data_IF_849422796480
#
_entry.id   IF_849422796480
#
_cell.length_a   1.000
_cell.length_b   1.000
_cell.length_c   1.000
_cell.angle_alpha   90.00
_cell.angle_beta   90.00
_cell.angle_gamma   90.00
#
_symmetry.space_group_name_H-M   'P 1'
#
loop_
_entity.id
_entity.type
_entity.pdbx_description
1 polymer ?
#
# COMPACT_ATOMS: atom_id res chain seq x y z
N UNK A 1 -16.71 12.79 17.42
CA UNK A 1 -15.53 12.83 16.54
C UNK A 1 -15.59 11.67 15.71
N UNK A 2 -15.95 12.17 14.55
CA UNK A 2 -16.29 10.66 13.62
C UNK A 2 -14.38 10.30 13.24
N UNK A 3 -14.70 8.78 13.31
CA UNK A 3 -13.33 8.08 12.69
C UNK A 3 -13.38 8.51 11.00
N UNK A 4 -12.34 9.31 11.03
CA UNK A 4 -11.75 9.31 9.47
C UNK A 4 -11.69 8.66 8.75
N UNK A 5 -12.20 7.84 8.14
CA UNK A 5 -11.73 6.66 7.19
C UNK A 5 -10.46 7.05 6.96
N UNK A 6 -9.23 6.33 7.72
CA UNK A 6 -7.60 6.67 7.31
C UNK A 6 -7.91 5.92 5.84
N UNK A 7 -7.87 7.05 4.97
CA UNK A 7 -7.61 6.14 3.45
C UNK A 7 -6.74 5.57 3.28
N UNK A 8 -6.22 4.39 3.28
CA UNK A 8 -4.77 4.02 3.12
C UNK A 8 -4.48 3.31 1.77
N UNK A 9 -3.68 3.37 1.13
CA UNK A 9 -2.92 2.98 -0.08
C UNK A 9 -2.58 1.21 -0.02
N UNK A 10 -2.79 -0.05 -0.27
CA UNK A 10 -2.81 -1.35 -0.27
C UNK A 10 -1.35 -1.79 -1.11
N UNK A 11 -0.58 -1.99 -0.42
CA UNK A 11 0.68 -2.85 -1.32
C UNK A 11 0.70 -4.24 -1.34
N UNK A 12 0.45 -5.03 -2.38
CA UNK A 12 0.73 -6.40 -2.24
C UNK A 12 1.87 -7.11 -1.36
N UNK A 13 1.99 -8.01 -0.65
CA UNK A 13 3.04 -8.72 0.26
C UNK A 13 3.87 -9.43 -0.95
N UNK A 14 5.20 -8.99 -1.71
CA UNK A 14 5.70 -10.00 -2.76
C UNK A 14 5.22 -11.79 -2.05
N UNK A 15 5.18 -11.69 -1.11
CA UNK A 15 5.31 -14.00 -0.59
C UNK A 15 4.18 -14.23 -1.00
N UNK A 16 2.64 -13.12 -1.10
CA UNK A 16 1.89 -13.74 -1.64
C UNK A 16 1.72 -13.72 -3.38
N UNK A 17 2.65 -12.38 -3.79
CA UNK A 17 2.52 -12.11 -5.19
C UNK A 17 4.41 -12.63 -5.50
N UNK A 18 4.74 -13.78 -5.79
CA UNK A 18 6.65 -14.04 -5.96
C UNK A 18 6.60 -12.91 -7.09
N UNK A 19 5.74 -13.00 -8.37
CA UNK A 19 6.63 -12.09 -9.20
C UNK A 19 5.63 -11.04 -9.77
N UNK A 20 5.97 -9.77 -10.01
CA UNK A 20 5.59 -8.38 -10.53
C UNK A 20 4.23 -8.70 -11.87
N UNK A 21 3.19 -7.99 -11.22
CA UNK A 21 2.06 -8.41 -12.08
C UNK A 21 2.39 -7.69 -14.00
N UNK A 22 3.01 -6.60 -13.67
CA UNK A 22 3.45 -5.52 -14.56
C UNK A 22 4.77 -4.48 -14.42
N UNK A 23 5.29 -4.29 -15.25
CA UNK A 23 6.54 -3.79 -15.63
C UNK A 23 6.60 -2.24 -14.24
N UNK A 24 5.59 -1.82 -13.55
CA UNK A 24 5.51 -0.65 -13.28
C UNK A 24 5.26 -1.36 -11.69
N UNK A 25 5.33 -2.49 -10.90
CA UNK A 25 5.60 -2.88 -10.12
C UNK A 25 6.84 -2.99 -9.65
N UNK A 26 7.20 -2.26 -8.63
CA UNK A 26 8.56 -1.93 -8.27
C UNK A 26 8.76 -2.57 -6.30
N UNK A 27 9.40 -3.30 -6.04
CA UNK A 27 9.64 -3.86 -4.56
C UNK A 27 9.73 -2.24 -3.82
N UNK A 28 9.04 -2.22 -2.72
CA UNK A 28 9.23 -0.86 -1.29
C UNK A 28 8.31 -2.08 -0.28
N UNK A 29 9.63 -1.50 1.09
CA UNK A 29 9.45 -1.70 2.43
C UNK A 29 7.89 -1.11 2.90
N UNK A 30 7.41 -2.18 3.78
CA UNK A 30 5.51 -1.70 4.12
C UNK A 30 6.61 -1.02 5.30
N UNK A 31 6.15 0.14 5.74
CA UNK A 31 6.73 1.28 6.21
C UNK A 31 6.37 0.78 8.22
N UNK A 32 4.90 -0.01 7.96
CA UNK A 32 4.74 -0.63 9.31
C UNK A 32 5.40 -1.85 10.32
N UNK A 33 5.67 -2.41 8.56
CA UNK A 33 6.33 -4.09 9.54
C UNK A 33 7.52 -4.44 8.67
N UNK A 34 8.16 -3.53 7.72
CA UNK A 34 9.27 -3.67 7.46
C UNK A 34 9.51 -5.02 6.11
N UNK A 35 7.85 -5.13 5.81
CA UNK A 35 7.58 -6.71 4.53
C UNK A 35 8.08 -6.37 3.30
N UNK A 36 8.99 -7.05 2.29
CA UNK A 36 8.44 -6.64 0.91
C UNK A 36 7.41 -6.31 0.50
N UNK A 37 6.92 -5.73 -0.72
CA UNK A 37 5.45 -5.30 -1.06
C UNK A 37 5.97 -4.96 -2.52
N UNK A 38 4.98 -4.97 -3.26
CA UNK A 38 4.75 -4.31 -4.83
C UNK A 38 4.48 -2.96 -4.71
N UNK A 39 4.78 -2.08 -5.16
CA UNK A 39 4.43 -0.58 -5.64
C UNK A 39 4.11 -0.45 -6.34
N UNK A 40 3.20 -0.17 -7.14
CA UNK A 40 2.46 0.55 -7.95
C UNK A 40 2.84 1.72 -8.61
N UNK A 41 4.03 1.86 -9.17
CA UNK A 41 4.61 3.46 -9.26
C UNK A 41 3.38 4.08 -10.14
N UNK A 42 2.72 3.52 -11.25
CA UNK A 42 1.77 4.53 -11.90
C UNK A 42 0.35 4.98 -11.12
N UNK A 43 -0.48 3.81 -10.60
CA UNK A 43 -1.32 4.52 -9.80
C UNK A 43 -1.34 4.62 -8.59
N UNK A 44 0.36 4.59 -8.28
CA UNK A 44 0.28 5.55 -6.35
C UNK A 44 0.71 6.92 -7.37
N UNK A 45 1.28 7.17 -8.16
CA UNK A 45 1.40 8.60 -8.91
C UNK A 45 -0.23 9.33 -9.16
N UNK A 46 -1.02 8.55 -9.79
CA UNK A 46 -2.45 9.00 -9.28
C UNK A 46 -3.11 9.19 -8.12
N UNK A 47 -3.22 8.25 -7.78
CA UNK A 47 -3.51 8.58 -6.24
C UNK A 47 -2.87 10.20 -5.25
N UNK A 48 -1.83 9.57 -5.26
CA UNK A 48 -0.93 10.69 -4.89
C UNK A 48 -1.35 12.30 -5.18
N UNK A 49 -1.56 12.67 -6.51
CA UNK A 49 -1.92 13.86 -7.40
C UNK A 49 -3.53 14.27 -6.32
N UNK A 50 -4.35 12.72 -5.89
CA UNK A 50 -5.84 13.58 -5.75
C UNK A 50 -5.62 13.67 -3.83
N UNK A 51 -4.67 12.60 -3.16
CA UNK A 51 -4.27 12.68 -1.68
C UNK A 51 -2.94 12.90 -1.61
N UNK A 52 -2.36 13.83 -1.64
CA UNK A 52 -0.76 13.86 -1.20
C UNK A 52 -0.63 12.81 0.33
N UNK A 53 -1.50 13.13 1.09
CA UNK A 53 -0.80 12.22 2.24
C UNK A 53 -1.10 11.03 2.65
N UNK A 54 -1.38 10.17 1.04
CA UNK A 54 -1.86 8.92 0.80
C UNK A 54 -0.41 8.21 1.66
N UNK A 55 -1.04 7.13 2.61
CA UNK A 55 -0.04 6.24 3.69
C UNK A 55 0.26 5.01 2.34
N UNK A 56 0.99 4.10 2.02
CA UNK A 56 0.87 2.81 1.50
C UNK A 56 1.46 1.75 2.78
N UNK A 57 0.61 0.89 2.68
CA UNK A 57 0.94 -0.25 3.66
C UNK A 57 0.75 -1.59 2.91
N UNK A 58 1.13 -2.30 3.77
CA UNK A 58 1.10 -3.84 3.20
C UNK A 58 -0.18 -4.27 3.50
N UNK A 59 -0.87 -5.54 2.39
CA UNK A 59 -2.05 -5.84 3.11
C UNK A 59 -3.14 -6.09 4.43
N UNK A 60 -1.84 -7.00 4.81
CA UNK A 60 -1.91 -7.17 6.32
C UNK A 60 -1.81 -6.25 7.09
N UNK A 61 -1.29 -5.09 7.44
CA UNK A 61 -0.91 -3.99 8.36
C UNK A 61 -2.35 -3.45 7.51
N UNK A 62 -2.91 -2.79 6.59
CA UNK A 62 -4.07 -2.60 6.19
C UNK A 62 -5.33 -3.05 6.90
N UNK A 63 -5.53 -4.35 6.74
CA UNK A 63 -6.45 -5.23 7.33
C UNK A 63 -6.79 -5.11 8.95
N UNK A 64 -5.63 -4.92 9.18
CA UNK A 64 -5.27 -4.53 10.81
C UNK A 64 -5.79 -3.27 11.59
N UNK A 65 -5.38 -2.37 9.86
CA UNK A 65 -5.78 -0.74 10.80
C UNK A 65 -7.81 -0.84 10.16
N UNK A 66 -7.94 -1.34 9.28
CA UNK A 66 -9.11 -0.78 9.46
C UNK A 66 -9.88 -2.12 10.07
N UNK A 67 -9.55 -2.78 11.07
CA UNK A 67 -10.71 -3.66 12.49
C UNK A 67 -10.49 -2.91 13.55
N UNK A 68 -10.09 -1.83 13.43
CA UNK A 68 -10.05 -0.58 14.75
C UNK A 68 -10.69 0.70 14.44
#
# INVERSE_FOLDING_TARGET
>A
MGSVLQVIGIMPLKKNVPHPRTADWKLKTCPECGRECWYQTNNAKLVLRVNPDMKFVCSECALKAGRN
#
